data_IF_595163421346
#
_entry.id   IF_595163421346
#
_cell.length_a   1.000
_cell.length_b   1.000
_cell.length_c   1.000
_cell.angle_alpha   90.00
_cell.angle_beta   90.00
_cell.angle_gamma   90.00
#
_symmetry.space_group_name_H-M   'P 1'
#
loop_
_entity.id
_entity.type
_entity.pdbx_description
1 polymer ?
#
# COMPACT_ATOMS: atom_id res chain seq x y z
N UNK A 1 -13.60 24.64 -9.22
CA UNK A 1 -12.52 24.77 -7.86
C UNK A 1 -12.59 23.25 -7.57
N UNK A 2 -13.49 22.83 -7.49
CA UNK A 2 -13.56 20.93 -6.79
C UNK A 2 -13.16 19.83 -7.69
N UNK A 3 -13.84 19.85 -9.14
CA UNK A 3 -12.94 19.01 -9.63
C UNK A 3 -11.63 19.03 -10.05
N UNK A 4 -10.83 19.81 -10.19
CA UNK A 4 -9.03 19.82 -9.92
C UNK A 4 -8.42 18.91 -9.03
N UNK A 5 -9.07 19.71 -7.78
CA UNK A 5 -8.44 18.83 -6.81
C UNK A 5 -8.39 17.16 -6.67
N UNK A 6 -9.81 16.83 -6.75
CA UNK A 6 -10.02 14.62 -7.57
C UNK A 6 -8.90 14.44 -8.31
N UNK A 7 -9.39 15.31 -9.47
CA UNK A 7 -7.87 14.77 -11.05
C UNK A 7 -6.77 14.73 -10.28
N UNK A 8 -6.44 15.58 -9.61
CA UNK A 8 -5.02 15.73 -8.95
C UNK A 8 -4.49 14.41 -8.05
N UNK A 9 -5.61 13.82 -6.78
CA UNK A 9 -5.65 12.67 -5.99
C UNK A 9 -5.67 11.90 -6.77
N UNK A 10 -6.19 11.47 -7.85
CA UNK A 10 -6.32 10.16 -8.51
C UNK A 10 -5.49 10.25 -9.29
N UNK A 11 -4.64 11.06 -10.32
CA UNK A 11 -3.49 11.33 -10.60
C UNK A 11 -2.10 10.43 -9.82
N UNK A 12 -1.98 11.44 -8.74
CA UNK A 12 -1.01 11.25 -7.79
C UNK A 12 -1.59 9.69 -7.28
N UNK A 13 -2.61 8.89 -6.71
CA UNK A 13 -2.54 7.88 -6.33
C UNK A 13 -2.50 6.71 -7.38
N UNK A 14 -2.81 7.01 -8.84
CA UNK A 14 -2.33 5.90 -10.18
C UNK A 14 -1.20 6.22 -10.19
N UNK A 15 -0.11 7.31 -9.90
CA UNK A 15 0.65 7.23 -9.95
C UNK A 15 1.87 5.72 -8.61
N UNK A 16 1.51 6.04 -7.56
CA UNK A 16 2.14 5.46 -5.82
C UNK A 16 1.70 3.87 -5.95
N UNK A 17 0.59 3.91 -6.89
CA UNK A 17 -0.23 2.75 -6.65
C UNK A 17 0.57 1.40 -7.00
N UNK A 18 1.36 1.35 -8.25
CA UNK A 18 2.04 0.02 -8.77
C UNK A 18 3.37 0.00 -7.64
N UNK A 19 4.02 0.88 -7.03
CA UNK A 19 4.91 0.58 -6.16
C UNK A 19 4.44 0.29 -4.68
N UNK A 20 3.22 0.41 -4.24
CA UNK A 20 2.93 0.06 -3.10
C UNK A 20 2.28 -1.24 -3.58
N UNK A 21 1.28 -1.59 -4.53
CA UNK A 21 1.18 -3.15 -5.35
C UNK A 21 2.53 -4.20 -5.57
N UNK A 22 3.37 -3.55 -5.63
CA UNK A 22 4.94 -4.46 -6.15
C UNK A 22 4.80 -5.15 -4.19
N UNK A 23 5.31 -4.32 -3.16
CA UNK A 23 5.65 -4.41 -1.89
C UNK A 23 4.39 -5.68 -1.50
N UNK A 24 3.05 -5.47 -1.53
CA UNK A 24 1.80 -5.74 -1.06
C UNK A 24 2.21 -7.69 -1.69
N UNK A 25 2.18 -7.36 -3.05
CA UNK A 25 1.85 -8.51 -3.63
C UNK A 25 3.86 -9.59 -3.64
N UNK A 26 4.69 -8.84 -3.14
CA UNK A 26 5.88 -9.54 -2.72
C UNK A 26 5.28 -10.34 -1.39
N UNK A 27 5.03 -9.40 -0.68
CA UNK A 27 4.63 -9.94 0.32
C UNK A 27 3.55 -11.01 0.64
N UNK A 28 2.64 -11.33 -0.23
CA UNK A 28 1.93 -11.99 -0.63
C UNK A 28 2.03 -13.46 -0.75
N UNK A 29 2.81 -13.25 -1.82
CA UNK A 29 3.45 -14.78 -2.42
C UNK A 29 4.18 -15.39 -1.81
N UNK A 30 4.48 -14.35 -0.15
CA UNK A 30 5.64 -15.38 0.94
C UNK A 30 4.48 -15.68 2.14
N UNK A 31 3.33 -16.06 1.64
CA UNK A 31 2.37 -16.42 2.99
C UNK A 31 1.78 -18.26 2.34
N UNK A 32 2.34 -18.67 3.69
CA UNK A 32 2.13 -19.99 3.45
C UNK A 32 0.49 -20.68 3.88
N UNK A 33 -0.11 -21.11 2.70
CA UNK A 33 -1.45 -21.34 2.59
C UNK A 33 -1.32 -22.58 3.61
N UNK A 34 -0.66 -23.46 3.92
CA UNK A 34 -0.90 -24.57 4.60
C UNK A 34 -0.86 -24.04 6.19
N UNK A 35 -0.68 -22.87 6.26
CA UNK A 35 -0.64 -22.06 8.12
C UNK A 35 -2.56 -21.98 8.31
N UNK A 36 -2.91 -21.37 6.92
CA UNK A 36 -4.49 -20.60 6.85
C UNK A 36 -5.15 -21.88 6.63
N UNK A 37 -4.78 -23.29 6.03
CA UNK A 37 -5.45 -24.57 6.15
C UNK A 37 -5.25 -25.06 7.99
N UNK A 38 -4.48 -25.03 8.42
CA UNK A 38 -4.44 -25.84 9.71
C UNK A 38 -4.94 -25.00 10.74
N UNK A 39 -4.83 -23.46 10.57
CA UNK A 39 -6.02 -22.35 11.01
C UNK A 39 -7.99 -22.79 11.12
N UNK A 40 -8.14 -23.03 9.93
CA UNK A 40 -9.25 -23.50 9.26
C UNK A 40 -9.64 -25.08 10.95
N UNK A 41 -8.67 -26.06 10.30
CA UNK A 41 -8.84 -27.44 10.72
C UNK A 41 -9.10 -27.25 12.38
N UNK A 42 -8.17 -26.30 13.14
CA UNK A 42 -8.76 -26.27 14.31
C UNK A 42 -9.44 -25.25 14.77
N UNK A 43 -10.45 -25.24 13.90
CA UNK A 43 -11.90 -24.73 13.93
C UNK A 43 -11.93 -22.86 13.71
N UNK A 44 -10.96 -22.34 13.37
CA UNK A 44 -10.69 -20.80 13.16
C UNK A 44 -11.67 -20.34 12.42
N UNK A 45 -12.60 -19.60 12.32
CA UNK A 45 -13.18 -18.78 11.29
C UNK A 45 -12.59 -17.99 10.08
N UNK A 46 -13.02 -17.86 8.99
CA UNK A 46 -12.44 -16.99 8.01
C UNK A 46 -11.95 -15.72 8.26
N UNK A 47 -12.99 -15.30 9.63
CA UNK A 47 -12.43 -13.68 9.81
C UNK A 47 -11.77 -13.81 10.97
N UNK A 48 -11.69 -15.09 11.69
CA UNK A 48 -10.37 -15.15 13.10
C UNK A 48 -9.31 -15.67 12.24
N UNK A 49 -8.92 -16.05 11.13
CA UNK A 49 -8.24 -16.62 10.02
C UNK A 49 -7.22 -15.15 9.27
N UNK A 50 -8.04 -14.44 8.73
CA UNK A 50 -7.79 -12.92 8.51
C UNK A 50 -7.32 -11.84 9.50
N UNK A 51 -7.67 -12.05 10.83
CA UNK A 51 -7.32 -10.82 11.55
C UNK A 51 -6.24 -11.70 12.48
N UNK A 52 -6.24 -12.98 12.61
CA UNK A 52 -5.04 -13.33 13.54
C UNK A 52 -3.77 -13.67 12.80
N UNK A 53 -3.82 -13.98 11.43
CA UNK A 53 -2.70 -14.51 10.68
C UNK A 53 -2.51 -13.43 9.63
N UNK A 54 -3.49 -13.67 9.06
CA UNK A 54 -3.45 -12.45 7.32
C UNK A 54 -3.09 -11.08 7.44
N UNK A 55 -3.77 -10.45 8.59
CA UNK A 55 -3.47 -9.05 8.68
C UNK A 55 -1.80 -8.83 9.37
N UNK A 56 -1.59 -9.44 10.64
CA UNK A 56 -0.25 -9.22 11.41
C UNK A 56 0.56 -9.59 9.99
N UNK A 57 0.47 -10.62 9.31
CA UNK A 57 1.27 -10.85 8.57
C UNK A 57 1.52 -10.13 7.55
N UNK A 58 0.67 -9.24 7.03
CA UNK A 58 0.80 -8.31 6.41
C UNK A 58 1.48 -6.35 6.59
N UNK A 59 0.95 -6.43 7.82
CA UNK A 59 1.16 -5.41 8.41
C UNK A 59 2.33 -4.79 8.52
N UNK A 60 3.82 -5.94 8.40
CA UNK A 60 4.79 -4.45 8.01
C UNK A 60 5.20 -4.59 6.63
N UNK A 61 4.26 -5.51 5.80
CA UNK A 61 4.63 -4.60 4.70
C UNK A 61 3.69 -3.41 4.33
N UNK A 62 2.60 -3.28 5.00
CA UNK A 62 1.59 -2.22 4.55
C UNK A 62 2.36 -1.13 5.68
N UNK A 63 2.89 -0.86 6.33
CA UNK A 63 3.76 -0.21 7.64
C UNK A 63 5.13 0.66 5.70
N UNK A 64 5.75 -0.13 5.39
CA UNK A 64 6.70 0.07 4.33
C UNK A 64 6.31 0.52 3.09
N UNK A 65 5.16 0.10 2.70
CA UNK A 65 4.40 0.94 1.41
C UNK A 65 4.24 2.08 2.13
N UNK A 66 3.48 2.16 3.23
CA UNK A 66 2.77 3.38 4.15
C UNK A 66 4.18 4.76 3.67
N UNK A 67 5.10 4.46 3.85
CA UNK A 67 6.27 4.97 4.46
C UNK A 67 6.98 5.62 2.91
N UNK A 68 7.12 4.53 2.13
CA UNK A 68 7.35 4.55 0.56
C UNK A 68 6.37 5.25 -0.09
N UNK A 69 5.25 5.52 0.27
CA UNK A 69 3.87 6.45 -0.88
C UNK A 69 4.59 7.66 -0.24
N UNK A 70 4.63 8.35 1.53
CA UNK A 70 4.68 9.22 2.24
C UNK A 70 6.43 9.92 1.34
N UNK A 71 6.98 8.96 1.24
CA UNK A 71 8.78 9.61 1.17
C UNK A 71 8.40 10.23 -0.91
N UNK A 72 7.65 9.58 -1.62
CA UNK A 72 7.14 9.67 -3.09
C UNK A 72 6.21 10.97 -2.74
N UNK A 73 5.80 11.06 -2.24
CA UNK A 73 4.53 12.66 -1.86
C UNK A 73 5.38 13.43 -1.64
N UNK A 74 6.34 13.64 -0.80
CA UNK A 74 7.54 14.49 -0.64
C UNK A 74 8.36 14.49 -1.43
N UNK A 75 8.80 13.65 -2.33
CA UNK A 75 9.72 14.50 -3.97
C UNK A 75 8.77 14.82 -4.57
N UNK A 76 7.12 14.74 -4.71
CA UNK A 76 6.21 15.49 -5.55
C UNK A 76 6.26 17.36 -5.23
N UNK A 77 6.33 17.21 -4.08
CA UNK A 77 6.27 18.21 -3.32
C UNK A 77 7.28 18.78 -3.46
N UNK A 78 8.22 18.72 -2.82
CA UNK A 78 9.87 19.12 -3.61
C UNK A 78 10.12 19.86 -4.59
N UNK A 79 9.96 18.92 -5.77
CA UNK A 79 9.77 19.41 -7.14
C UNK A 79 9.46 20.32 -7.64
N UNK A 80 7.86 20.47 -7.09
CA UNK A 80 7.02 21.84 -7.58
C UNK A 80 7.02 23.01 -6.90
N UNK A 81 7.66 22.94 -5.31
CA UNK A 81 7.86 24.01 -4.93
C UNK A 81 9.19 24.55 -5.18
N UNK A 82 9.84 23.97 -5.15
CA UNK A 82 11.47 24.35 -5.23
C UNK A 82 11.77 24.68 -6.68
N UNK A 83 11.86 24.66 -7.58
CA UNK A 83 11.62 24.73 -9.11
C UNK A 83 10.52 24.67 -9.56
N UNK A 84 9.85 25.95 -9.71
CA UNK A 84 8.34 26.54 -10.46
C UNK A 84 9.05 26.93 -11.97
N UNK A 85 10.02 26.75 -11.95
CA UNK A 85 10.76 27.49 -13.28
C UNK A 85 10.83 26.26 -14.63
N UNK A 86 11.02 24.99 -13.59
CA UNK A 86 11.43 23.60 -14.98
C UNK A 86 9.89 23.42 -15.24
N UNK A 87 8.88 23.89 -14.71
CA UNK A 87 7.19 23.41 -15.20
C UNK A 87 6.67 24.08 -15.99
N UNK A 88 7.25 25.45 -16.36
CA UNK A 88 6.71 26.54 -17.15
C UNK A 88 7.38 26.71 -18.19
#
# INVERSE_FOLDING_TARGET
MAIYSSSIIIAHVSFIFPFVAIIIRARLSMLNNEILEAGQDLGASKYQVIRKIIIPFMSPALVASALLAFTLSLDDFVVTFLHPAQIA
#
